data_IF_070710160319
#
_entry.id   IF_070710160319
#
_cell.length_a   1.000
_cell.length_b   1.000
_cell.length_c   1.000
_cell.angle_alpha   90.00
_cell.angle_beta   90.00
_cell.angle_gamma   90.00
#
_symmetry.space_group_name_H-M   'P 1'
#
loop_
_entity.id
_entity.type
_entity.pdbx_description
1 polymer ?
#
# COMPACT_ATOMS: atom_id res chain seq x y z
N UNK A 1 -4.50 13.39 2.15
CA UNK A 1 -3.80 12.89 3.62
C UNK A 1 -2.02 13.30 3.39
N UNK A 2 -1.16 13.22 1.97
CA UNK A 2 0.09 13.67 2.38
C UNK A 2 0.46 15.37 2.52
N UNK A 3 -0.37 16.00 1.72
CA UNK A 3 -0.67 17.56 1.93
C UNK A 3 -0.99 18.05 3.28
N UNK A 4 -0.93 17.41 4.58
CA UNK A 4 -1.32 17.63 5.50
C UNK A 4 -0.69 16.59 7.23
N UNK A 5 -0.05 15.99 6.77
CA UNK A 5 0.72 14.72 7.32
C UNK A 5 1.72 14.43 6.98
N UNK A 6 3.04 14.92 7.74
CA UNK A 6 4.61 14.83 7.05
C UNK A 6 4.99 13.58 7.66
N UNK A 7 5.73 12.32 6.59
CA UNK A 7 5.79 11.11 6.58
C UNK A 7 5.27 9.74 6.20
N UNK A 8 3.88 10.32 5.48
CA UNK A 8 2.99 9.65 5.14
C UNK A 8 3.28 8.50 4.17
N UNK A 9 3.37 7.48 3.64
CA UNK A 9 4.51 7.03 2.69
C UNK A 9 2.94 5.86 2.38
N UNK A 10 2.84 5.13 1.24
CA UNK A 10 2.72 3.27 0.80
C UNK A 10 3.91 2.19 1.91
N UNK A 11 3.69 1.60 2.44
CA UNK A 11 3.96 -0.14 2.02
C UNK A 11 3.58 -0.77 1.35
N UNK A 12 3.97 -1.33 0.46
CA UNK A 12 3.57 -2.08 -0.56
C UNK A 12 2.92 -3.22 0.17
N UNK A 13 2.13 -4.35 -0.31
CA UNK A 13 1.03 -3.67 -1.28
C UNK A 13 -0.25 -3.22 -0.75
N UNK A 14 -0.88 -2.87 0.14
CA UNK A 14 -2.18 -2.30 0.35
C UNK A 14 -1.92 -1.41 1.54
N UNK A 15 -1.15 -0.89 2.54
CA UNK A 15 -1.08 -0.36 3.40
C UNK A 15 -0.75 1.07 3.78
N UNK A 16 -0.87 1.99 4.20
CA UNK A 16 -0.87 3.55 4.43
C UNK A 16 -0.45 3.61 5.36
N UNK A 17 0.43 4.39 5.37
CA UNK A 17 1.75 4.16 7.00
C UNK A 17 2.00 6.05 7.46
N UNK A 18 2.16 6.65 8.46
CA UNK A 18 3.05 7.40 8.91
C UNK A 18 3.94 7.10 9.78
N UNK A 19 5.46 7.78 9.01
CA UNK A 19 6.20 7.22 10.18
C UNK A 19 6.64 5.70 11.14
N UNK A 20 6.48 4.61 9.67
CA UNK A 20 6.30 3.57 9.82
C UNK A 20 5.25 2.85 10.29
N UNK A 21 4.24 3.55 11.12
CA UNK A 21 3.11 3.24 11.98
C UNK A 21 1.73 3.16 10.88
N UNK A 22 1.03 1.89 10.39
CA UNK A 22 -0.10 1.88 9.91
C UNK A 22 -0.92 2.98 10.33
N UNK A 23 -1.97 3.78 9.35
CA UNK A 23 -2.50 4.68 9.38
C UNK A 23 -3.91 3.78 8.61
N UNK A 24 -3.67 3.44 7.22
CA UNK A 24 -5.07 3.06 6.43
C UNK A 24 -4.51 1.48 6.28
N UNK A 25 -5.29 0.51 6.18
CA UNK A 25 -5.37 -0.71 5.20
C UNK A 25 -6.66 -0.85 3.83
N UNK A 26 -5.96 -1.11 2.77
CA UNK A 26 -6.85 -1.31 1.49
C UNK A 26 -6.89 -2.87 1.28
N UNK A 27 -8.32 -3.60 1.31
CA UNK A 27 -8.43 -4.93 0.86
C UNK A 27 -9.22 -4.90 -0.58
N UNK A 28 -8.89 -5.87 -1.68
CA UNK A 28 -9.83 -5.73 -2.89
C UNK A 28 -9.64 -7.07 -2.99
N UNK A 29 -11.32 -7.32 -2.62
CA UNK A 29 -11.86 -8.70 -3.52
C UNK A 29 -12.70 -8.30 -4.67
N UNK A 30 -12.38 -9.48 -5.38
CA UNK A 30 -13.01 -9.89 -6.54
C UNK A 30 -14.16 -10.72 -7.26
N UNK A 31 -15.01 -10.73 -8.04
CA UNK A 31 -15.68 -11.80 -7.86
C UNK A 31 -15.77 -12.17 -9.18
N UNK A 32 -15.68 -13.09 -9.58
CA UNK A 32 -14.86 -13.78 -11.00
C UNK A 32 -15.73 -15.06 -11.34
N UNK A 33 -16.31 -15.21 -13.03
CA UNK A 33 -16.90 -16.06 -13.24
C UNK A 33 -16.03 -16.77 -14.57
N UNK A 34 -16.50 -17.88 -14.71
CA UNK A 34 -15.37 -18.59 -15.17
C UNK A 34 -14.24 -17.68 -16.76
N UNK A 35 -14.73 -16.85 -17.14
CA UNK A 35 -14.71 -15.80 -18.45
C UNK A 35 -14.69 -14.37 -18.07
N UNK A 36 -15.13 -13.87 -17.09
CA UNK A 36 -14.98 -12.46 -16.43
C UNK A 36 -15.29 -12.15 -15.21
N UNK A 37 -14.62 -10.78 -15.27
CA UNK A 37 -14.74 -10.20 -13.66
C UNK A 37 -16.25 -9.76 -13.62
N UNK A 38 -17.07 -10.25 -12.68
CA UNK A 38 -18.39 -9.54 -12.65
C UNK A 38 -17.62 -8.15 -11.41
N UNK A 39 -17.49 -7.78 -10.94
CA UNK A 39 -17.21 -6.48 -10.35
C UNK A 39 -16.09 -6.78 -8.81
N UNK A 40 -15.61 -5.85 -8.81
CA UNK A 40 -14.50 -5.51 -7.62
C UNK A 40 -14.56 -4.57 -7.00
N UNK A 41 -14.56 -4.98 -5.36
CA UNK A 41 -15.23 -4.41 -4.08
C UNK A 41 -13.65 -3.74 -3.60
N UNK A 42 -13.95 -2.29 -3.78
CA UNK A 42 -12.56 -1.72 -2.62
C UNK A 42 -12.92 -1.55 -1.40
N UNK A 43 -12.49 -2.17 -0.27
CA UNK A 43 -12.36 -1.84 1.15
C UNK A 43 -11.52 -0.95 1.37
N UNK A 44 -11.44 0.25 2.07
CA UNK A 44 -10.38 1.23 2.73
C UNK A 44 -10.79 1.57 3.98
N UNK A 45 -9.96 0.73 4.93
CA UNK A 45 -9.86 1.17 6.68
C UNK A 45 -8.75 2.11 6.88
N UNK A 46 -9.82 3.39 7.32
CA UNK A 46 -9.03 4.44 7.87
C UNK A 46 -8.99 4.56 9.27
N UNK A 47 -7.97 4.67 9.87
CA UNK A 47 -7.72 4.56 11.55
C UNK A 47 -7.62 6.38 11.43
N UNK A 48 -9.06 7.20 11.84
CA UNK A 48 -9.19 8.38 11.71
C UNK A 48 -9.01 8.96 13.12
N UNK A 49 -9.94 8.26 14.00
CA UNK A 49 -10.40 9.11 15.28
C UNK A 49 -9.56 8.08 16.60
N UNK A 50 -9.08 6.39 15.99
CA UNK A 50 -8.39 6.27 17.27
C UNK A 50 -7.73 6.47 18.16
N UNK A 51 -7.66 6.77 19.42
CA UNK A 51 -6.94 7.19 20.24
C UNK A 51 -6.17 5.83 20.95
N UNK A 52 -6.54 4.67 21.02
CA UNK A 52 -5.65 3.90 21.55
C UNK A 52 -5.65 2.28 20.48
N UNK A 53 -4.87 1.64 20.76
CA UNK A 53 -4.52 -0.09 19.85
C UNK A 53 -4.72 -0.45 20.89
N UNK A 54 -5.09 -2.36 20.42
CA UNK A 54 -4.66 -3.49 21.16
C UNK A 54 -2.88 -3.44 21.28
N UNK A 55 -2.60 -4.21 22.53
CA UNK A 55 -1.18 -4.10 23.07
C UNK A 55 -0.33 -4.77 21.71
N UNK A 56 -0.77 -5.85 20.93
CA UNK A 56 -0.23 -6.62 19.62
C UNK A 56 0.15 -5.49 18.66
N UNK A 57 -0.82 -4.34 18.36
CA UNK A 57 -0.59 -3.43 16.95
C UNK A 57 0.22 -1.92 17.29
N UNK A 58 0.08 -1.83 18.95
CA UNK A 58 0.15 0.09 19.53
C UNK A 58 1.22 0.42 18.83
N UNK A 59 2.47 -0.69 18.77
CA UNK A 59 3.95 -0.45 18.01
C UNK A 59 3.76 0.51 16.85
N UNK A 60 2.84 -0.66 15.50
CA UNK A 60 2.40 -0.77 14.64
C UNK A 60 1.54 0.08 13.79
N UNK A 61 0.36 0.41 14.91
CA UNK A 61 -0.50 1.42 14.02
C UNK A 61 -0.47 2.59 14.93
N UNK A 62 -1.29 3.99 13.23
CA UNK A 62 -1.39 4.75 14.71
C UNK A 62 -2.90 5.75 14.12
N UNK A 63 -3.38 6.91 13.90
CA UNK A 63 -4.43 7.42 13.34
C UNK A 63 -4.52 8.41 13.21
N UNK A 64 -5.03 9.28 12.06
CA UNK A 64 -4.83 10.42 11.75
C UNK A 64 -5.32 11.82 13.19
N UNK A 65 -6.28 11.11 14.01
CA UNK A 65 -5.82 12.30 15.26
C UNK A 65 -4.78 11.96 15.76
N UNK A 66 -3.66 11.14 16.26
CA UNK A 66 -3.12 10.77 17.13
C UNK A 66 -2.12 11.62 15.97
N UNK A 67 -1.79 11.39 14.90
CA UNK A 67 -0.75 12.12 14.08
C UNK A 67 -1.07 13.74 13.89
N UNK A 68 -2.11 14.35 13.58
CA UNK A 68 -2.86 15.48 13.40
C UNK A 68 -2.45 16.78 15.13
N UNK A 69 -2.59 15.62 16.27
CA UNK A 69 -3.49 16.08 17.51
C UNK A 69 -4.75 16.75 17.19
N UNK A 70 -5.16 16.46 16.57
CA UNK A 70 -6.90 16.74 17.02
C UNK A 70 -8.00 16.19 15.90
N UNK A 71 -9.34 15.97 16.53
CA UNK A 71 -10.04 15.56 15.54
C UNK A 71 -10.43 15.84 14.61
N UNK A 72 -10.15 14.59 13.43
CA UNK A 72 -10.36 14.91 11.74
C UNK A 72 -11.42 14.39 11.76
N UNK A 73 -12.32 15.60 11.07
CA UNK A 73 -13.55 15.37 10.04
C UNK A 73 -13.67 14.12 8.79
N UNK A 74 -14.88 13.19 9.24
CA UNK A 74 -15.03 11.70 8.25
C UNK A 74 -15.04 12.52 7.02
N UNK A 75 -16.59 13.35 7.05
CA UNK A 75 -16.79 13.41 5.45
C UNK A 75 -16.13 14.15 4.47
N UNK A 76 -15.16 15.59 5.27
CA UNK A 76 -14.24 16.05 4.06
C UNK A 76 -12.88 14.83 3.31
N UNK A 77 -12.33 14.13 4.76
CA UNK A 77 -11.88 12.91 3.93
C UNK A 77 -12.25 11.81 3.00
N UNK A 78 -13.71 11.83 3.22
CA UNK A 78 -13.61 10.98 2.50
C UNK A 78 -14.20 11.15 0.83
N UNK A 79 -14.95 12.36 0.71
CA UNK A 79 -15.00 13.33 -0.40
C UNK A 79 -13.49 13.44 -1.07
N UNK A 80 -12.37 14.09 -0.30
CA UNK A 80 -11.01 13.97 -0.57
C UNK A 80 -10.36 12.68 -1.36
N UNK A 81 -10.17 11.63 -0.52
CA UNK A 81 -10.09 10.33 -0.97
C UNK A 81 -11.02 9.91 -2.25
N UNK A 82 -12.31 9.83 -2.36
CA UNK A 82 -12.67 9.71 -3.63
C UNK A 82 -12.56 10.90 -4.33
N UNK A 83 -12.62 11.80 -4.55
CA UNK A 83 -11.75 12.66 -6.06
C UNK A 83 -11.12 12.47 -6.22
N UNK A 84 -9.46 11.82 -5.44
CA UNK A 84 -8.47 11.28 -5.76
C UNK A 84 -8.35 9.74 -6.52
N UNK A 85 -9.57 9.37 -6.07
CA UNK A 85 -9.68 7.82 -6.72
C UNK A 85 -10.16 8.47 -8.18
N UNK A 86 -10.94 8.96 -8.62
CA UNK A 86 -11.76 9.21 -9.76
C UNK A 86 -10.96 9.85 -10.42
N UNK A 87 -9.94 10.82 -9.97
CA UNK A 87 -8.57 10.75 -10.47
C UNK A 87 -7.78 10.06 -11.57
N UNK A 88 -7.26 9.31 -10.37
CA UNK A 88 -6.01 8.16 -10.53
C UNK A 88 -6.99 7.22 -11.21
N UNK A 89 -8.22 6.87 -10.96
CA UNK A 89 -9.03 5.69 -11.77
C UNK A 89 -9.12 6.31 -13.47
N UNK A 90 -9.14 7.57 -13.77
CA UNK A 90 -8.95 8.22 -15.00
C UNK A 90 -8.09 7.94 -15.71
N UNK A 91 -6.44 7.87 -14.91
CA UNK A 91 -5.70 7.78 -16.09
C UNK A 91 -5.25 6.37 -15.62
N UNK A 92 -6.01 5.62 -14.95
CA UNK A 92 -5.74 4.00 -15.11
C UNK A 92 -6.51 3.75 -16.85
N UNK A 93 -7.73 4.02 -16.45
CA UNK A 93 -8.78 3.98 -17.76
C UNK A 93 -7.59 4.09 -18.77
N UNK A 94 -7.24 5.34 -19.16
CA UNK A 94 -6.47 5.79 -20.24
C UNK A 94 -5.37 4.97 -20.58
N UNK A 95 -4.71 4.51 -20.08
CA UNK A 95 -3.02 3.87 -19.55
C UNK A 95 -3.81 1.99 -20.08
N UNK A 96 -4.72 1.88 -19.58
CA UNK A 96 -5.42 -0.14 -19.75
C UNK A 96 -4.43 -0.37 -18.44
N UNK A 97 -3.56 0.24 -17.59
CA UNK A 97 -2.07 -0.21 -16.55
C UNK A 97 -1.81 1.10 -15.73
N UNK A 98 -0.91 0.86 -14.71
CA UNK A 98 -0.72 1.93 -13.99
C UNK A 98 0.62 2.33 -14.51
N UNK A 99 0.98 2.67 -15.63
CA UNK A 99 2.16 2.99 -16.17
C UNK A 99 2.34 5.06 -15.79
N UNK A 100 0.64 5.35 -16.16
CA UNK A 100 0.60 6.52 -15.97
C UNK A 100 0.69 7.21 -14.14
N UNK A 101 0.66 5.97 -13.08
CA UNK A 101 0.75 6.28 -11.83
C UNK A 101 1.94 5.93 -11.08
N UNK A 102 2.81 4.65 -11.61
CA UNK A 102 3.60 3.81 -11.15
C UNK A 102 4.76 5.02 -11.06
N UNK A 103 5.23 5.66 -11.15
CA UNK A 103 6.09 7.02 -10.67
C UNK A 103 6.03 7.38 -9.55
N UNK A 104 4.78 7.34 -9.21
CA UNK A 104 4.11 8.62 -8.54
C UNK A 104 4.03 7.68 -7.26
N UNK A 105 3.67 6.50 -7.35
CA UNK A 105 3.50 5.57 -6.56
C UNK A 105 4.77 5.27 -5.81
N UNK A 106 5.56 4.95 -6.91
CA UNK A 106 7.20 4.41 -6.55
C UNK A 106 7.59 6.02 -5.14
N UNK A 107 7.88 6.75 -6.20
CA UNK A 107 8.01 8.21 -5.20
C UNK A 107 7.62 7.62 -3.57
N UNK A 108 6.35 7.70 -3.35
CA UNK A 108 5.65 7.00 -2.10
C UNK A 108 5.97 6.16 -1.19
N UNK A 109 6.38 4.92 -1.87
CA UNK A 109 6.72 3.86 -1.46
C UNK A 109 7.92 3.69 -0.57
N UNK A 110 7.37 3.34 0.75
CA UNK A 110 8.52 3.39 1.99
C UNK A 110 9.36 2.52 1.56
N UNK A 111 9.39 1.15 1.04
CA UNK A 111 10.86 0.10 0.56
C UNK A 111 11.08 0.24 -0.04
N UNK A 112 11.19 1.64 -1.17
CA UNK A 112 11.94 1.46 -2.45
C UNK A 112 13.39 2.06 -1.91
N UNK A 113 14.47 1.65 -2.82
CA UNK A 113 15.52 2.01 -2.42
C UNK A 113 16.16 1.81 -1.16
N UNK A 114 15.34 -0.09 -0.54
CA UNK A 114 15.83 -0.05 0.98
C UNK A 114 16.01 -1.91 0.70
N UNK A 115 16.82 -2.53 1.39
CA UNK A 115 16.38 -4.07 1.42
C UNK A 115 15.00 -4.06 2.47
N UNK A 116 14.48 -5.67 1.40
CA UNK A 116 13.70 -6.14 1.82
C UNK A 116 13.66 -7.61 2.15
N UNK A 117 13.00 -7.91 3.44
CA UNK A 117 12.82 -9.50 3.49
C UNK A 117 11.69 -9.92 2.78
N UNK A 118 11.60 -10.63 1.52
CA UNK A 118 10.43 -11.37 0.84
C UNK A 118 9.77 -12.39 1.71
N UNK A 119 8.60 -12.29 2.11
CA UNK A 119 8.57 -13.70 3.01
C UNK A 119 7.30 -14.46 2.00
N UNK A 120 7.44 -15.30 1.10
CA UNK A 120 6.83 -16.15 -0.33
C UNK A 120 6.36 -17.22 1.06
N UNK A 121 5.62 -17.83 0.14
CA UNK A 121 4.57 -19.20 0.35
C UNK A 121 5.58 -20.11 -0.05
N UNK A 122 6.91 -20.31 -0.75
CA UNK A 122 7.74 -21.52 -0.63
C UNK A 122 9.14 -21.02 -0.56
N UNK A 123 9.59 -19.81 -0.21
CA UNK A 123 10.97 -19.58 -0.17
C UNK A 123 10.83 -18.06 0.67
N UNK A 124 12.10 -18.20 1.00
CA UNK A 124 12.16 -16.32 2.23
C UNK A 124 13.47 -16.19 1.61
N UNK A 125 13.53 -14.90 1.06
CA UNK A 125 15.07 -14.47 0.99
C UNK A 125 15.13 -12.65 0.93
N UNK A 126 16.68 -12.28 0.99
CA UNK A 126 16.46 -10.53 1.04
C UNK A 126 16.81 -10.70 -0.40
N UNK A 127 16.27 -8.91 -0.76
CA UNK A 127 16.68 -8.24 -2.18
C UNK A 127 16.21 -6.85 -1.92
N UNK A 128 16.83 -6.01 -2.60
CA UNK A 128 16.62 -4.49 -2.41
C UNK A 128 15.82 -4.14 -3.48
N UNK A 129 14.44 -3.47 -3.17
CA UNK A 129 13.33 -3.00 -3.55
C UNK A 129 13.41 -1.71 -4.63
N UNK A 130 12.89 -1.89 -5.70
CA UNK A 130 13.20 -0.99 -6.88
C UNK A 130 12.21 -0.09 -6.94
N UNK A 131 10.86 -0.24 -6.84
CA UNK A 131 9.54 -0.23 -7.05
C UNK A 131 8.57 -0.89 -7.58
N UNK A 132 8.04 -0.50 -8.42
CA UNK A 132 6.80 -1.30 -8.91
C UNK A 132 6.84 -1.41 -10.48
N UNK A 133 6.45 -2.49 -11.10
CA UNK A 133 5.70 -2.36 -12.64
C UNK A 133 4.77 -1.35 -13.13
N UNK A 134 4.52 -1.62 -14.33
CA UNK A 134 3.09 -1.27 -14.78
C UNK A 134 1.55 -2.26 -14.28
N UNK A 135 2.28 -3.57 -13.57
CA UNK A 135 0.75 -4.33 -13.08
C UNK A 135 0.69 -4.75 -11.46
N UNK A 136 1.89 -3.43 -11.08
CA UNK A 136 2.12 -3.11 -9.98
C UNK A 136 2.67 -4.40 -8.65
N UNK A 137 3.36 -5.33 -9.69
CA UNK A 137 3.94 -5.76 -8.92
C UNK A 137 5.38 -5.40 -8.49
N UNK A 138 5.72 -6.27 -6.79
CA UNK A 138 6.84 -4.83 -6.68
C UNK A 138 8.02 -6.04 -7.42
N UNK A 139 8.96 -5.08 -7.99
CA UNK A 139 10.36 -5.24 -8.50
C UNK A 139 11.44 -5.41 -7.74
N UNK A 140 11.67 -6.04 -7.28
CA UNK A 140 13.03 -6.39 -6.03
C UNK A 140 14.34 -6.83 -7.00
N UNK A 141 15.94 -6.80 -6.51
CA UNK A 141 16.82 -7.24 -6.93
C UNK A 141 17.40 -8.21 -5.98
N UNK A 142 17.55 -9.32 -6.51
CA UNK A 142 18.79 -10.29 -5.53
C UNK A 142 19.99 -10.06 -5.37
N UNK A 143 20.64 -10.65 -4.04
CA UNK A 143 21.91 -10.14 -4.29
C UNK A 143 22.72 -10.53 -5.55
N UNK A 144 22.27 -11.87 -6.47
CA UNK A 144 22.90 -12.92 -7.29
C UNK A 144 22.64 -11.73 -8.97
N UNK A 145 21.70 -10.58 -8.24
CA UNK A 145 21.73 -9.92 -9.75
C UNK A 145 20.67 -10.20 -10.33
N UNK A 146 19.47 -10.96 -9.90
CA UNK A 146 18.22 -11.65 -10.68
C UNK A 146 16.99 -10.71 -10.27
N UNK A 147 15.94 -10.67 -11.06
CA UNK A 147 14.87 -9.61 -10.90
C UNK A 147 13.79 -10.35 -10.48
N UNK A 148 13.45 -11.14 -9.80
CA UNK A 148 12.17 -11.90 -9.45
C UNK A 148 10.84 -10.51 -9.29
N UNK A 149 10.14 -10.56 -9.73
CA UNK A 149 8.98 -9.86 -9.71
C UNK A 149 8.10 -10.50 -8.61
N UNK A 150 7.70 -10.20 -7.39
CA UNK A 150 6.83 -10.39 -6.16
C UNK A 150 5.68 -9.92 -6.84
N UNK A 151 5.08 -10.81 -6.97
CA UNK A 151 3.28 -11.28 -7.63
C UNK A 151 2.31 -11.28 -6.27
N UNK A 152 1.99 -10.53 -6.17
CA UNK A 152 0.71 -9.76 -5.26
C UNK A 152 -0.65 -10.61 -6.16
N UNK A 153 -0.57 -11.97 -6.80
CA UNK A 153 -1.90 -12.39 -7.20
C UNK A 153 -3.11 -13.02 -6.06
N UNK A 154 -4.05 -12.25 -5.31
CA UNK A 154 -5.00 -12.92 -4.31
C UNK A 154 -4.65 -13.46 -3.64
N UNK A 155 -4.00 -13.24 -2.97
CA UNK A 155 -4.21 -13.66 -1.46
C UNK A 155 -3.51 -12.63 -0.41
N UNK A 156 -3.74 -11.64 0.36
CA UNK A 156 -2.76 -10.73 1.10
C UNK A 156 -1.86 -10.90 2.47
N UNK A 157 -2.53 -12.27 2.25
CA UNK A 157 -1.27 -13.25 3.21
C UNK A 157 0.05 -14.00 2.60
N UNK A 158 0.74 -13.49 1.48
CA UNK A 158 1.86 -14.30 0.82
C UNK A 158 3.20 -13.42 0.53
N UNK A 159 3.25 -11.97 1.10
CA UNK A 159 3.84 -11.71 0.91
C UNK A 159 4.09 -10.50 2.18
N UNK A 160 4.31 -10.66 3.06
CA UNK A 160 5.09 -9.75 4.18
C UNK A 160 6.51 -9.33 3.82
N UNK A 161 6.56 -8.12 3.67
CA UNK A 161 7.81 -6.71 3.66
C UNK A 161 8.05 -6.61 5.32
N UNK A 162 9.18 -6.94 5.38
CA UNK A 162 9.65 -6.09 6.66
C UNK A 162 11.39 -5.42 6.33
N UNK A 163 11.52 -4.13 6.45
CA UNK A 163 12.28 -3.81 6.54
C UNK A 163 13.28 -3.80 7.62
N UNK A 164 14.57 -3.96 6.92
CA UNK A 164 15.84 -4.17 8.08
C UNK A 164 15.98 -3.25 9.49
N UNK A 165 15.33 -1.96 8.95
CA UNK A 165 15.30 -1.31 10.42
C UNK A 165 14.15 -0.88 10.79
N UNK A 166 13.37 -1.48 12.12
CA UNK A 166 12.75 -1.20 12.55
C UNK A 166 13.49 -2.30 14.13
#
# INVERSE_FOLDING_TARGET
ISSRVEGCAIKWPNDIVIDGRKVCGILTEMSTQIDYINHVTIGVGINVNLTEFPEEIRETATSLRLECGHVVKRAPLIAAVMKRFEQNYTVFLEHGDLSGLKERYSELLVNKDREVRILGAKEQYNAYALGINQTGELIVRKEDGTFPFSGGTGRSTDCLLYTSDA
#
